data_IF_285444229309
#
_entry.id   IF_285444229309
#
_cell.length_a   1.000
_cell.length_b   1.000
_cell.length_c   1.000
_cell.angle_alpha   90.00
_cell.angle_beta   90.00
_cell.angle_gamma   90.00
#
_symmetry.space_group_name_H-M   'P 1'
#
loop_
_entity.id
_entity.type
_entity.pdbx_description
1 polymer ?
#
# COMPACT_ATOMS: atom_id res chain seq x y z
N UNK A 1 3.72 -7.82 -13.99
CA UNK A 1 2.83 -6.79 -15.02
C UNK A 1 3.16 -8.52 -16.17
N UNK A 2 2.02 -8.66 -16.86
CA UNK A 2 2.49 -9.47 -17.89
C UNK A 2 2.59 -8.91 -19.17
N UNK A 3 3.30 -9.68 -20.18
CA UNK A 3 3.69 -9.65 -20.97
C UNK A 3 2.93 -8.55 -22.79
N UNK A 4 1.49 -8.45 -22.25
CA UNK A 4 0.95 -7.69 -22.84
C UNK A 4 0.41 -6.26 -21.83
N UNK A 5 1.33 -6.26 -20.99
CA UNK A 5 1.07 -4.81 -20.13
C UNK A 5 0.27 -4.60 -19.24
N UNK A 6 -0.88 -6.05 -18.65
CA UNK A 6 -1.47 -5.76 -18.17
C UNK A 6 -1.01 -6.23 -16.52
N UNK A 7 -1.69 -5.76 -15.52
CA UNK A 7 -1.37 -5.30 -14.40
C UNK A 7 -2.38 -6.32 -13.52
N UNK A 8 -3.64 -6.58 -14.44
CA UNK A 8 -4.78 -7.84 -13.74
C UNK A 8 -5.37 -7.99 -14.79
N UNK A 9 -5.74 -9.63 -14.99
CA UNK A 9 -6.82 -9.89 -16.02
C UNK A 9 -8.20 -9.12 -16.12
N UNK A 10 -8.49 -9.20 -16.52
CA UNK A 10 -9.54 -8.58 -17.09
C UNK A 10 -11.44 -9.24 -15.78
N UNK A 11 -10.50 -10.59 -15.29
CA UNK A 11 -11.74 -10.90 -14.18
C UNK A 11 -11.36 -10.66 -12.71
N UNK A 12 -10.29 -9.17 -12.53
CA UNK A 12 -9.61 -9.12 -11.68
C UNK A 12 -8.61 -9.96 -10.85
N UNK A 13 -8.54 -11.09 -11.17
CA UNK A 13 -6.81 -12.15 -10.89
C UNK A 13 -5.95 -11.35 -11.33
N UNK A 14 -5.02 -10.95 -10.10
CA UNK A 14 -3.61 -10.75 -10.69
C UNK A 14 -2.95 -11.42 -9.68
N UNK A 15 -3.02 -12.42 -9.09
CA UNK A 15 -2.52 -13.19 -8.12
C UNK A 15 -1.62 -14.43 -9.06
N UNK A 16 -0.70 -14.38 -8.63
CA UNK A 16 0.82 -15.09 -9.07
C UNK A 16 1.21 -15.07 -10.52
N UNK A 17 1.09 -13.84 -11.26
CA UNK A 17 1.65 -13.88 -12.76
C UNK A 17 3.27 -13.76 -12.75
N UNK A 18 4.38 -13.43 -11.21
CA UNK A 18 5.68 -13.38 -11.52
C UNK A 18 5.96 -14.91 -10.40
N UNK A 19 7.43 -14.86 -10.86
CA UNK A 19 8.22 -16.18 -10.39
C UNK A 19 8.54 -16.37 -8.53
N UNK A 20 8.47 -16.99 -7.93
CA UNK A 20 8.94 -16.88 -6.69
C UNK A 20 10.29 -15.88 -6.24
N UNK A 21 11.05 -15.98 -7.12
CA UNK A 21 12.35 -14.77 -7.03
C UNK A 21 12.29 -13.31 -7.56
N UNK A 22 10.69 -13.02 -8.13
CA UNK A 22 10.73 -11.68 -8.19
C UNK A 22 9.85 -11.40 -6.92
N UNK A 23 9.13 -12.47 -6.08
CA UNK A 23 8.36 -12.01 -5.47
C UNK A 23 9.53 -11.80 -3.79
N UNK A 24 10.67 -12.10 -3.91
CA UNK A 24 11.79 -12.17 -3.11
C UNK A 24 12.09 -10.77 -2.84
N UNK A 25 12.64 -10.06 -4.25
CA UNK A 25 13.02 -9.20 -4.60
C UNK A 25 11.93 -7.89 -3.81
N UNK A 26 10.69 -8.54 -4.69
CA UNK A 26 9.88 -6.86 -3.86
C UNK A 26 9.99 -7.19 -2.48
N UNK A 27 10.41 -8.17 -1.83
CA UNK A 27 10.06 -8.04 -0.33
C UNK A 27 11.63 -7.28 0.34
N UNK A 28 12.73 -7.39 -0.90
CA UNK A 28 13.63 -6.95 -0.16
C UNK A 28 13.75 -5.06 -0.09
N UNK A 29 12.89 -5.25 -1.27
CA UNK A 29 12.58 -3.75 -1.96
C UNK A 29 11.82 -3.28 -1.01
N UNK A 30 10.87 -3.78 -0.23
CA UNK A 30 10.27 -3.82 0.97
C UNK A 30 11.08 -2.81 1.90
N UNK A 31 11.68 -4.16 2.27
CA UNK A 31 12.74 -4.04 3.45
C UNK A 31 13.47 -2.75 3.55
N UNK A 32 14.04 -1.90 2.62
CA UNK A 32 15.01 -0.76 1.72
C UNK A 32 14.48 0.12 2.01
N UNK A 33 13.01 0.26 1.96
CA UNK A 33 12.22 1.66 2.22
C UNK A 33 11.43 2.09 3.69
N UNK A 34 11.75 3.20 3.58
CA UNK A 34 10.76 3.42 4.66
C UNK A 34 9.24 3.21 5.14
N UNK A 35 8.37 3.04 3.63
CA UNK A 35 7.21 3.38 3.66
C UNK A 35 6.70 2.79 2.21
N UNK A 36 5.52 2.00 2.23
CA UNK A 36 4.76 1.79 1.25
C UNK A 36 3.67 2.59 1.03
N UNK A 37 3.34 2.50 -0.22
CA UNK A 37 2.26 3.38 -0.53
C UNK A 37 0.79 2.29 -1.25
N UNK A 38 0.13 2.47 -1.36
CA UNK A 38 -1.13 2.12 -1.76
C UNK A 38 -2.77 2.80 -1.95
N UNK A 39 -3.45 2.81 -2.66
CA UNK A 39 -4.60 3.81 -2.83
C UNK A 39 -5.77 2.34 -2.58
N UNK A 40 -7.22 2.93 -1.94
CA UNK A 40 -8.49 1.95 -1.43
C UNK A 40 -8.65 0.71 -2.32
N UNK A 41 -8.63 1.11 -3.25
CA UNK A 41 -8.81 -0.15 -4.43
C UNK A 41 -8.65 -1.67 -4.09
N UNK A 42 -6.72 -1.62 -4.51
CA UNK A 42 -5.93 -2.69 -4.15
C UNK A 42 -6.30 -3.13 -2.63
N UNK A 43 -6.77 -2.69 -1.40
CA UNK A 43 -7.04 -3.16 -0.04
C UNK A 43 -8.10 -4.20 0.10
N UNK A 44 -9.36 -2.75 -0.66
CA UNK A 44 -10.71 -4.15 -1.10
C UNK A 44 -10.87 -4.79 -1.43
N UNK A 45 -9.54 -4.85 -3.09
CA UNK A 45 -9.87 -6.63 -4.04
C UNK A 45 -8.58 -7.58 -3.37
N UNK A 46 -7.64 -6.84 -2.53
CA UNK A 46 -6.11 -8.23 -2.54
C UNK A 46 -6.74 -7.89 -0.92
N UNK A 47 -6.60 -7.42 -0.33
CA UNK A 47 -6.57 -7.69 0.96
C UNK A 47 -5.36 -7.93 1.74
N UNK A 48 -3.96 -6.72 1.28
CA UNK A 48 -3.18 -6.95 1.17
C UNK A 48 -2.24 -6.31 2.88
N UNK A 49 -1.44 -7.23 3.41
CA UNK A 49 -0.55 -6.82 4.72
C UNK A 49 0.42 -5.97 4.88
N UNK A 50 0.92 -5.38 3.62
CA UNK A 50 2.17 -4.60 3.04
C UNK A 50 2.81 -4.56 3.99
N UNK A 51 3.63 -6.13 4.63
CA UNK A 51 4.84 -5.82 5.46
C UNK A 51 5.77 -6.57 4.66
N UNK A 52 7.22 -6.53 4.99
CA UNK A 52 8.27 -7.56 4.65
C UNK A 52 8.21 -9.07 5.57
N UNK A 53 8.47 -9.97 4.87
CA UNK A 53 8.42 -11.34 4.63
C UNK A 53 9.68 -12.20 4.86
N UNK A 54 11.20 -11.51 5.17
CA UNK A 54 12.60 -11.68 4.71
C UNK A 54 12.94 -12.47 6.47
N UNK A 55 13.22 -13.27 6.18
CA UNK A 55 13.88 -13.55 7.76
C UNK A 55 15.38 -13.41 7.98
N UNK A 56 15.34 -12.77 9.38
CA UNK A 56 16.38 -12.04 9.73
C UNK A 56 16.74 -10.61 9.34
N UNK A 57 15.57 -10.07 9.33
CA UNK A 57 15.43 -8.32 8.73
C UNK A 57 14.07 -8.05 9.49
N UNK A 58 14.74 -7.23 10.21
CA UNK A 58 14.01 -6.30 11.19
C UNK A 58 13.90 -4.46 10.48
N UNK A 59 12.19 -4.84 9.82
CA UNK A 59 11.87 -3.67 8.90
C UNK A 59 10.43 -3.46 8.86
N UNK A 60 9.65 -2.69 9.30
CA UNK A 60 8.52 -1.87 9.50
C UNK A 60 7.97 -0.90 8.99
N UNK A 61 7.92 -1.02 7.85
CA UNK A 61 7.98 0.63 6.56
C UNK A 61 6.50 0.71 7.00
N UNK A 62 6.12 1.84 7.07
CA UNK A 62 5.44 2.74 7.07
C UNK A 62 3.94 2.54 5.86
N UNK A 63 3.03 1.96 6.63
CA UNK A 63 2.30 1.57 5.18
C UNK A 63 0.99 3.19 5.23
N UNK A 64 1.13 3.20 3.87
CA UNK A 64 0.35 4.87 3.64
C UNK A 64 -0.82 4.38 2.21
N UNK A 65 -1.95 5.10 2.82
CA UNK A 65 -2.72 4.07 2.39
C UNK A 65 -3.88 5.50 1.62
N UNK A 66 -4.03 5.79 0.15
CA UNK A 66 -4.90 6.80 -0.37
C UNK A 66 -6.48 6.48 -0.06
N UNK A 67 -7.10 6.52 0.42
CA UNK A 67 -8.66 6.27 0.28
C UNK A 67 -9.38 8.06 0.09
N UNK A 68 -9.40 8.42 -0.72
CA UNK A 68 -9.96 9.63 -1.27
C UNK A 68 -11.42 9.85 -1.27
N UNK A 69 -12.06 8.53 -1.12
CA UNK A 69 -13.48 8.55 -0.98
C UNK A 69 -14.04 8.17 -0.04
N UNK A 70 -13.17 8.02 1.43
CA UNK A 70 -13.90 7.01 2.21
C UNK A 70 -14.74 5.71 2.15
N UNK A 71 -13.52 4.71 0.89
CA UNK A 71 -14.59 3.56 1.15
C UNK A 71 -13.49 1.88 2.18
N UNK A 72 -13.18 2.39 2.86
CA UNK A 72 -12.37 1.27 3.26
C UNK A 72 -13.02 1.52 5.00
N UNK A 73 -14.15 1.31 5.38
CA UNK A 73 -15.05 1.10 6.14
C UNK A 73 -14.75 -0.41 7.47
N UNK A 74 -14.19 -1.45 6.88
CA UNK A 74 -14.09 -2.96 7.28
C UNK A 74 -12.52 -2.49 7.89
N UNK A 75 -12.61 -2.91 9.34
CA UNK A 75 -11.63 -2.40 10.28
C UNK A 75 -10.63 -3.72 10.48
N UNK A 76 -11.53 -4.74 10.00
CA UNK A 76 -11.13 -6.13 9.98
C UNK A 76 -9.89 -6.37 9.09
N UNK A 77 -9.84 -5.40 7.90
CA UNK A 77 -8.41 -5.87 6.68
C UNK A 77 -7.41 -5.70 7.42
N UNK A 78 -6.19 -6.59 6.97
CA UNK A 78 -4.63 -6.88 7.10
C UNK A 78 -4.11 -5.29 7.08
N UNK A 79 -4.51 -4.22 6.68
CA UNK A 79 -3.55 -2.88 6.82
C UNK A 79 -3.99 -2.22 8.28
N UNK A 80 -5.10 -2.83 9.07
CA UNK A 80 -5.46 -2.10 10.42
C UNK A 80 -4.81 -3.06 10.93
N UNK A 81 -4.42 -4.32 11.08
CA UNK A 81 -3.07 -4.88 11.88
C UNK A 81 -2.07 -4.36 12.44
N UNK A 82 -1.55 -4.19 14.01
CA UNK A 82 -0.65 -4.05 14.51
C UNK A 82 0.49 -4.36 13.83
N UNK A 83 0.73 -5.35 12.58
CA UNK A 83 2.20 -5.89 12.41
C UNK A 83 2.86 -4.72 11.92
N UNK A 84 2.56 -3.50 11.52
CA UNK A 84 3.14 -2.66 11.05
C UNK A 84 2.30 -1.10 11.31
N UNK A 85 2.95 0.10 11.49
CA UNK A 85 2.19 1.53 11.47
C UNK A 85 1.56 1.85 9.82
N UNK A 86 0.01 2.56 10.47
CA UNK A 86 -0.56 2.56 8.88
C UNK A 86 -1.00 4.58 9.35
N UNK A 87 -0.68 5.06 7.93
CA UNK A 87 -1.00 6.27 7.72
C UNK A 87 -2.15 6.12 6.65
N UNK A 88 -3.94 6.90 6.85
CA UNK A 88 -4.91 7.00 5.67
C UNK A 88 -4.91 8.29 5.94
N UNK A 89 -4.80 8.51 4.48
CA UNK A 89 -5.02 9.91 3.25
C UNK A 89 -6.63 9.86 2.88
N UNK A 90 -7.48 10.81 3.17
CA UNK A 90 -8.41 11.09 2.59
C UNK A 90 -8.97 12.40 2.56
N UNK A 91 -9.91 12.68 2.18
CA UNK A 91 -10.75 14.26 1.87
C UNK A 91 -11.18 14.86 3.25
N UNK A 92 -11.12 13.98 4.36
CA UNK A 92 -11.48 14.44 5.33
C UNK A 92 -10.41 14.72 6.17
N UNK A 93 -9.44 14.14 6.13
CA UNK A 93 -8.20 14.52 6.80
C UNK A 93 -6.83 14.65 6.06
N UNK A 94 -6.62 15.04 5.21
CA UNK A 94 -6.03 15.96 4.20
C UNK A 94 -6.41 17.30 3.89
N UNK A 95 -5.32 18.15 3.31
CA UNK A 95 -5.32 18.88 2.66
C UNK A 95 -4.87 18.85 0.92
N UNK A 96 -4.85 19.48 0.32
CA UNK A 96 -4.55 20.52 -1.06
C UNK A 96 -3.88 21.49 -0.95
N UNK A 97 -2.62 21.26 -1.60
CA UNK A 97 -2.01 22.50 -1.82
C UNK A 97 -2.76 23.09 -3.09
N UNK A 98 -2.22 24.45 -3.15
CA UNK A 98 -2.45 25.48 -4.47
C UNK A 98 -2.32 24.71 -5.15
N UNK A 99 -1.71 23.63 -6.00
CA UNK A 99 -1.38 22.85 -6.96
C UNK A 99 -2.41 22.20 -7.29
N UNK A 100 -3.45 21.97 -6.42
CA UNK A 100 -4.15 20.51 -6.31
C UNK A 100 -3.50 19.53 -5.18
N UNK A 101 -2.62 19.42 -5.55
CA UNK A 101 -1.51 18.05 -5.17
C UNK A 101 -1.73 17.94 -3.00
N UNK A 102 -1.89 16.46 -2.88
CA UNK A 102 -1.60 16.51 -1.35
C UNK A 102 -0.57 17.47 -0.82
N UNK A 103 -1.05 17.70 0.37
CA UNK A 103 -0.44 18.72 1.35
C UNK A 103 0.62 17.94 2.11
N UNK A 104 1.71 17.59 1.83
CA UNK A 104 2.31 16.63 2.67
C UNK A 104 2.91 17.21 4.20
N UNK A 105 3.04 18.71 4.39
CA UNK A 105 3.43 19.45 5.56
C UNK A 105 2.19 18.99 6.68
N UNK A 106 1.10 19.67 5.86
CA UNK A 106 0.21 18.99 6.87
C UNK A 106 -0.35 17.92 7.84
N UNK A 107 0.18 17.14 6.36
CA UNK A 107 -0.27 15.49 6.74
C UNK A 107 0.93 14.34 7.58
N UNK A 108 2.28 15.27 7.37
CA UNK A 108 3.41 14.51 7.99
C UNK A 108 3.48 15.46 9.18
N UNK A 109 3.51 16.62 9.59
CA UNK A 109 3.63 16.91 10.93
C UNK A 109 5.47 17.47 10.83
N UNK A 110 5.56 18.55 10.40
CA UNK A 110 6.80 19.00 10.79
C UNK A 110 6.90 20.83 10.63
#
# INVERSE_FOLDING_TARGET
>A
MSIDGKTAMASGQSKWITGQEARQDVQKLRAKNQAILTGSGTILADNPSMTVRLDGVDSTPLRVVIDGKNQITDTTLKIFSNAANTKIFNSGNTQRNNAGKLDLHHVLGN
#
